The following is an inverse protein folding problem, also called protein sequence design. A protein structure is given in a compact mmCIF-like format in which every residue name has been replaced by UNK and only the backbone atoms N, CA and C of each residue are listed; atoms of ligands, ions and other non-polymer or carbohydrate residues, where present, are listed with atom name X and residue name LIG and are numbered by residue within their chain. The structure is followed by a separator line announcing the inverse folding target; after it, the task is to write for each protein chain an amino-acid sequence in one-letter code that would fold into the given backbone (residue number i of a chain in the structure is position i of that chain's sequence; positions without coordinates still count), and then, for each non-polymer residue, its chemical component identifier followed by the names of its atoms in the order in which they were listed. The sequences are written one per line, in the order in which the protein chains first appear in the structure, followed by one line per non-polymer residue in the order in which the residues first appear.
data_IF_172939027139
#
_entry.id   IF_172939027139
#
_cell.length_a   1.000
_cell.length_b   1.000
_cell.length_c   1.000
_cell.angle_alpha   90.00
_cell.angle_beta   90.00
_cell.angle_gamma   90.00
#
_symmetry.space_group_name_H-M   'P 1'
#
loop_
_entity.id
_entity.type
_entity.pdbx_description
1 polymer ?
#
# COMPACT_ATOMS: atom_id res chain seq x y z
N UNK A 1 85.84 -22.09 46.33
CA UNK A 1 84.76 -21.21 46.04
C UNK A 1 83.77 -21.34 45.54
N UNK A 2 82.66 -22.21 45.85
CA UNK A 2 81.63 -22.77 45.17
C UNK A 2 80.17 -21.53 44.82
N UNK A 3 80.67 -21.50 43.41
CA UNK A 3 79.36 -20.94 42.84
C UNK A 3 77.70 -21.24 42.72
N UNK A 4 76.82 -20.49 43.61
CA UNK A 4 75.58 -20.61 43.58
C UNK A 4 74.98 -20.62 42.30
N UNK A 5 74.47 -21.35 40.89
CA UNK A 5 73.16 -20.74 40.26
C UNK A 5 72.13 -20.76 40.35
N UNK A 6 71.43 -19.68 40.44
CA UNK A 6 70.13 -18.86 40.88
C UNK A 6 69.57 -19.57 39.52
N UNK A 7 68.85 -21.12 39.28
CA UNK A 7 67.66 -20.78 38.38
C UNK A 7 66.44 -19.46 37.85
N UNK A 8 66.13 -18.97 37.30
CA UNK A 8 65.76 -18.50 36.96
C UNK A 8 63.94 -18.87 35.93
N UNK A 9 63.35 -19.23 36.64
CA UNK A 9 61.76 -19.85 35.96
C UNK A 9 61.18 -18.78 35.38
N UNK A 10 60.82 -19.02 33.91
CA UNK A 10 60.02 -17.79 33.31
C UNK A 10 58.59 -18.47 32.97
N UNK A 11 57.47 -18.15 33.30
CA UNK A 11 56.25 -18.83 33.02
C UNK A 11 55.52 -18.34 32.00
N UNK A 12 55.41 -19.00 31.05
CA UNK A 12 55.05 -18.85 29.95
C UNK A 12 53.74 -18.83 29.65
N UNK A 13 53.16 -17.23 29.39
CA UNK A 13 51.70 -17.23 29.38
C UNK A 13 51.06 -17.49 27.84
N UNK A 14 50.23 -18.36 28.00
CA UNK A 14 49.71 -18.96 26.52
C UNK A 14 48.57 -18.18 26.22
N UNK A 15 48.47 -17.00 25.21
CA UNK A 15 47.98 -16.25 24.98
C UNK A 15 46.91 -17.01 23.64
N UNK A 16 45.46 -17.47 24.30
CA UNK A 16 44.91 -18.12 23.34
C UNK A 16 44.12 -16.84 22.66
N UNK A 17 44.49 -17.05 21.31
CA UNK A 17 43.66 -16.54 20.50
C UNK A 17 42.42 -16.72 20.33
N UNK A 18 41.24 -15.89 20.94
CA UNK A 18 39.40 -16.28 20.46
C UNK A 18 39.72 -15.61 19.11
N UNK A 19 39.81 -16.31 18.11
CA UNK A 19 39.31 -15.60 16.33
C UNK A 19 37.79 -15.48 16.40
N UNK A 20 37.11 -14.57 16.97
CA UNK A 20 35.58 -14.87 16.98
C UNK A 20 35.39 -14.23 15.40
N UNK A 21 34.49 -15.15 14.50
CA UNK A 21 34.03 -14.81 13.67
C UNK A 21 33.45 -13.18 13.24
N UNK A 22 33.83 -12.34 13.05
CA UNK A 22 32.90 -11.10 12.53
C UNK A 22 31.32 -11.74 11.71
N UNK A 23 30.46 -12.08 11.96
CA UNK A 23 29.07 -11.75 11.75
C UNK A 23 28.86 -10.93 10.81
N UNK A 24 29.18 -10.55 9.37
CA UNK A 24 28.91 -9.76 8.59
C UNK A 24 27.02 -9.08 8.70
N UNK A 25 26.58 -8.29 9.80
CA UNK A 25 25.21 -8.11 9.63
C UNK A 25 25.16 -7.67 8.16
N UNK A 26 23.92 -8.44 7.48
CA UNK A 26 23.59 -7.68 5.79
C UNK A 26 22.78 -6.39 6.20
N UNK A 27 22.91 -5.11 5.97
CA UNK A 27 22.64 -4.07 6.07
C UNK A 27 20.99 -4.59 5.51
N UNK A 28 19.79 -4.02 6.33
CA UNK A 28 18.52 -4.39 6.25
C UNK A 28 18.05 -3.06 4.79
N UNK A 29 17.52 -3.91 3.69
CA UNK A 29 17.81 -3.05 2.56
C UNK A 29 16.07 -2.25 2.85
N UNK A 30 16.46 -1.01 2.28
CA UNK A 30 15.81 0.55 2.72
C UNK A 30 14.34 -0.03 2.12
N UNK A 31 13.31 0.05 2.78
CA UNK A 31 11.80 0.30 2.15
C UNK A 31 10.89 0.94 2.84
N UNK A 32 9.77 1.28 2.30
CA UNK A 32 9.01 2.29 2.57
C UNK A 32 8.06 1.66 3.55
N UNK A 33 7.63 0.32 3.31
CA UNK A 33 7.11 -0.67 4.77
C UNK A 33 7.13 0.34 5.82
N UNK A 34 6.06 1.03 6.70
CA UNK A 34 5.76 1.51 7.42
C UNK A 34 5.69 3.02 7.37
N UNK A 35 6.12 4.17 6.27
CA UNK A 35 5.80 4.94 6.03
C UNK A 35 4.26 5.37 5.66
N UNK A 36 3.75 7.19 6.07
CA UNK A 36 2.20 7.48 5.83
C UNK A 36 2.77 8.79 5.77
N UNK A 37 1.62 8.76 4.44
CA UNK A 37 1.74 10.59 4.01
C UNK A 37 -0.01 10.85 4.12
N UNK A 38 -0.03 11.70 4.94
CA UNK A 38 -1.02 12.51 5.26
C UNK A 38 -0.89 14.39 4.93
N UNK A 39 -2.21 14.65 4.73
CA UNK A 39 -2.42 15.45 4.22
C UNK A 39 -3.81 16.23 4.83
N UNK A 40 -3.69 17.32 5.41
CA UNK A 40 -5.18 18.18 5.32
C UNK A 40 -5.54 19.55 5.29
N UNK A 41 -5.98 20.01 3.93
CA UNK A 41 -6.80 21.05 3.70
C UNK A 41 -7.13 21.79 4.02
N UNK A 42 -6.99 23.44 4.55
CA UNK A 42 -8.40 23.99 4.69
C UNK A 42 -8.08 25.13 3.66
N UNK A 43 -6.85 25.37 2.80
CA UNK A 43 -6.63 26.48 1.81
C UNK A 43 -6.22 25.67 0.64
N UNK A 44 -6.45 25.85 -0.77
CA UNK A 44 -6.64 25.20 -1.79
C UNK A 44 -4.88 24.91 -2.40
N UNK A 45 -4.44 23.73 -1.70
CA UNK A 45 -2.97 23.05 -2.09
C UNK A 45 -3.58 21.65 -2.77
N UNK A 46 -4.66 21.53 -2.87
CA UNK A 46 -5.14 20.19 -4.46
C UNK A 46 -6.10 20.65 -5.34
N UNK A 47 -6.10 20.33 -6.44
CA UNK A 47 -7.16 20.51 -7.11
C UNK A 47 -7.83 19.26 -6.98
N UNK A 48 -8.74 19.20 -7.07
CA UNK A 48 -9.36 17.99 -6.53
C UNK A 48 -11.35 18.64 -7.36
N UNK A 49 -11.09 17.75 -8.80
CA UNK A 49 -12.30 18.18 -9.85
C UNK A 49 -13.07 17.07 -9.75
N UNK A 50 -14.35 16.99 -9.66
CA UNK A 50 -14.87 15.77 -10.30
C UNK A 50 -15.50 15.89 -11.65
N UNK A 51 -15.52 15.18 -12.34
CA UNK A 51 -16.28 14.92 -13.94
C UNK A 51 -17.07 13.70 -13.35
N UNK A 52 -18.35 14.24 -13.01
CA UNK A 52 -19.66 13.40 -12.95
C UNK A 52 -19.91 13.76 -14.28
N UNK A 53 -20.01 12.32 -15.37
CA UNK A 53 -20.34 12.13 -16.96
C UNK A 53 -21.80 11.66 -16.00
N UNK A 54 -22.89 11.97 -17.26
CA UNK A 54 -23.48 11.19 -17.79
C UNK A 54 -23.85 10.06 -17.37
N UNK A 55 -24.24 8.77 -16.58
CA UNK A 55 -24.35 7.61 -16.63
C UNK A 55 -24.72 6.94 -17.89
N UNK A 56 -23.82 5.92 -18.74
CA UNK A 56 -22.54 4.84 -18.17
C UNK A 56 -21.67 5.41 -18.27
N UNK A 57 -21.25 6.96 -18.58
CA UNK A 57 -19.80 7.21 -18.14
C UNK A 57 -18.84 7.27 -17.67
N UNK A 58 -17.38 6.94 -17.31
CA UNK A 58 -16.56 6.75 -16.12
C UNK A 58 -17.12 8.39 -15.76
N UNK A 59 -16.42 8.16 -14.07
CA UNK A 59 -16.20 9.63 -13.54
C UNK A 59 -14.69 9.55 -13.52
N UNK A 60 -14.38 10.79 -13.04
CA UNK A 60 -12.74 11.04 -13.21
C UNK A 60 -13.01 12.12 -11.71
N UNK A 61 -11.94 11.97 -10.90
CA UNK A 61 -11.65 12.14 -9.34
C UNK A 61 -9.67 12.64 -9.75
N UNK A 62 -9.52 14.34 -10.20
CA UNK A 62 -8.20 14.42 -10.06
C UNK A 62 -8.15 14.73 -8.61
N UNK A 63 -6.39 14.62 -8.65
CA UNK A 63 -6.18 15.47 -6.86
C UNK A 63 -4.72 15.37 -7.02
N UNK A 64 -4.07 16.99 -6.60
CA UNK A 64 -2.83 17.15 -6.48
C UNK A 64 -2.43 17.41 -4.44
N UNK A 65 -1.21 16.82 -4.43
CA UNK A 65 -1.08 17.35 -3.09
C UNK A 65 0.37 17.96 -2.89
N UNK A 66 0.41 19.27 -2.98
CA UNK A 66 1.45 20.55 -3.72
C UNK A 66 1.83 21.09 -2.27
N UNK A 67 3.53 20.77 -1.98
CA UNK A 67 4.16 21.46 -0.92
C UNK A 67 3.87 23.15 -0.22
N UNK A 68 3.31 23.98 -1.03
CA UNK A 68 3.00 25.51 -0.99
C UNK A 68 1.71 26.10 -0.93
N UNK A 69 1.66 26.45 0.33
CA UNK A 69 1.96 26.70 1.79
C UNK A 69 1.61 25.40 2.07
N UNK A 70 2.10 24.39 2.57
CA UNK A 70 1.90 23.09 3.77
C UNK A 70 1.57 22.29 2.57
N UNK A 71 2.50 21.33 2.15
CA UNK A 71 2.18 19.98 1.43
C UNK A 71 1.77 19.16 2.65
N UNK A 72 1.60 18.17 1.57
CA UNK A 72 1.45 16.61 2.55
C UNK A 72 3.02 16.36 3.61
N UNK A 73 2.67 15.07 4.70
CA UNK A 73 3.87 15.18 5.75
C UNK A 73 3.88 14.12 5.63
N UNK A 74 4.98 13.64 4.95
CA UNK A 74 5.57 12.10 4.95
C UNK A 74 6.03 11.86 6.70
N UNK A 75 5.65 10.31 7.16
CA UNK A 75 6.06 10.19 8.49
C UNK A 75 6.67 8.87 8.12
N UNK A 76 7.54 8.18 8.96
CA UNK A 76 8.21 7.30 8.90
C UNK A 76 10.05 6.87 8.93
N UNK A 77 9.91 5.72 8.27
CA UNK A 77 11.44 5.77 7.72
C UNK A 77 12.24 7.14 6.95
N UNK A 78 11.34 7.40 6.06
CA UNK A 78 11.32 8.72 5.30
C UNK A 78 10.92 10.28 5.57
N UNK A 79 10.62 10.84 6.67
CA UNK A 79 10.51 11.70 6.97
C UNK A 79 10.45 13.02 6.34
N UNK A 80 9.48 13.48 5.80
CA UNK A 80 9.69 14.88 4.76
C UNK A 80 8.03 15.17 4.59
N UNK A 81 8.69 16.15 3.62
CA UNK A 81 7.13 16.74 3.15
C UNK A 81 6.80 15.79 1.64
N UNK A 82 5.70 15.44 1.48
CA UNK A 82 5.04 14.49 0.39
C UNK A 82 4.44 15.68 -0.88
N UNK A 83 4.89 15.49 -2.06
CA UNK A 83 4.34 15.33 -3.40
C UNK A 83 3.93 14.41 -3.86
N UNK A 84 2.41 14.63 -4.26
CA UNK A 84 1.70 13.76 -5.45
C UNK A 84 0.73 13.93 -6.34
N UNK A 85 0.61 13.40 -7.53
CA UNK A 85 -0.69 13.64 -8.15
C UNK A 85 -1.30 12.85 -8.81
N UNK A 86 -2.54 12.47 -9.10
CA UNK A 86 -3.23 11.61 -9.53
C UNK A 86 -4.52 11.47 -10.23
N UNK A 87 -4.76 10.34 -10.57
CA UNK A 87 -6.30 10.42 -11.29
C UNK A 87 -6.99 9.38 -10.84
N UNK A 88 -8.69 9.17 -10.73
CA UNK A 88 -9.04 8.32 -10.31
C UNK A 88 -9.94 8.06 -11.21
N UNK A 89 -10.21 7.09 -11.86
CA UNK A 89 -11.47 7.03 -12.68
C UNK A 89 -12.07 5.81 -12.24
N UNK A 90 -13.75 5.96 -12.04
CA UNK A 90 -14.77 5.30 -11.13
C UNK A 90 -15.74 5.01 -12.14
N UNK A 91 -16.17 3.59 -11.44
CA UNK A 91 -18.13 3.81 -12.22
C UNK A 91 -18.63 4.57 -11.40
N UNK A 92 -19.54 5.52 -11.46
CA UNK A 92 -20.48 6.35 -10.68
C UNK A 92 -21.51 5.49 -10.38
N UNK A 93 -22.12 4.21 -11.19
CA UNK A 93 -22.96 4.03 -10.89
C UNK A 93 -23.02 2.84 -9.75
N UNK A 94 -22.04 2.34 -9.68
CA UNK A 94 -21.14 1.00 -8.77
C UNK A 94 -20.73 1.73 -7.93
N UNK A 95 -19.87 2.47 -7.87
CA UNK A 95 -18.90 3.34 -7.11
C UNK A 95 -17.19 2.50 -7.24
N UNK A 96 -17.43 1.66 -8.38
CA UNK A 96 -15.77 0.67 -8.45
C UNK A 96 -15.03 1.45 -8.99
N UNK A 97 -13.90 1.89 -8.37
CA UNK A 97 -12.61 2.42 -9.19
C UNK A 97 -12.55 1.21 -10.32
N UNK A 98 -11.99 1.97 -11.61
CA UNK A 98 -11.30 0.78 -12.73
C UNK A 98 -9.87 1.32 -13.22
N UNK A 99 -9.60 2.49 -12.64
CA UNK A 99 -7.93 3.14 -12.39
C UNK A 99 -7.81 3.77 -11.53
N UNK A 100 -6.58 3.85 -11.01
CA UNK A 100 -5.88 4.89 -9.95
C UNK A 100 -4.35 4.87 -10.43
N UNK A 101 -4.28 6.38 -11.18
CA UNK A 101 -2.78 5.93 -11.16
C UNK A 101 -1.98 7.85 -10.89
N UNK A 102 -1.30 7.35 -10.19
CA UNK A 102 -0.21 8.39 -9.83
C UNK A 102 0.99 7.99 -10.76
N UNK A 103 1.52 9.08 -11.60
CA UNK A 103 2.24 8.81 -11.96
C UNK A 103 4.06 9.88 -11.54
N UNK A 104 3.58 10.49 -10.88
CA UNK A 104 5.08 11.08 -9.52
C UNK A 104 4.63 10.90 -8.58
N UNK A 105 5.09 10.27 -7.65
CA UNK A 105 5.24 11.00 -6.25
C UNK A 105 6.92 10.97 -5.50
N UNK A 106 6.87 12.08 -4.90
CA UNK A 106 8.12 12.14 -4.32
C UNK A 106 7.85 12.74 -2.72
N UNK A 107 8.74 12.00 -1.62
CA UNK A 107 9.24 12.69 -0.69
C UNK A 107 10.47 13.43 -1.02
N UNK A 108 10.96 14.78 -0.19
CA UNK A 108 11.75 16.05 0.24
C UNK A 108 11.53 15.73 1.78
N UNK A 109 13.03 15.72 2.27
CA UNK A 109 13.57 15.43 3.82
C UNK A 109 13.54 17.37 4.11
N UNK A 110 13.42 17.41 5.61
CA UNK A 110 13.31 18.73 6.27
C UNK A 110 14.49 19.48 5.53
N UNK A 111 15.55 19.24 4.56
CA UNK A 111 16.26 20.22 3.90
C UNK A 111 16.13 20.33 2.72
N UNK A 112 15.07 19.74 2.37
CA UNK A 112 14.75 19.82 1.10
C UNK A 112 15.30 18.79 0.04
N UNK A 113 16.11 17.88 0.42
CA UNK A 113 16.41 16.83 -0.70
C UNK A 113 15.81 15.90 -0.55
N UNK A 114 15.57 15.10 -2.53
CA UNK A 114 15.11 14.31 -2.40
C UNK A 114 15.52 12.79 -2.06
N UNK A 115 14.30 12.21 -1.37
CA UNK A 115 14.54 11.13 -0.35
C UNK A 115 14.29 9.97 -1.20
N UNK A 116 12.95 10.09 -1.44
CA UNK A 116 12.19 9.18 -2.40
C UNK A 116 11.29 9.20 -3.42
N UNK A 117 11.23 8.56 -4.79
CA UNK A 117 10.54 9.17 -5.87
C UNK A 117 9.36 7.82 -6.17
N UNK A 118 8.78 8.09 -7.12
CA UNK A 118 8.02 6.30 -6.90
C UNK A 118 6.97 7.03 -8.54
N UNK A 119 6.42 5.71 -8.88
CA UNK A 119 5.01 5.32 -9.40
C UNK A 119 3.72 4.65 -8.61
N UNK A 120 3.10 5.18 -8.59
CA UNK A 120 1.69 4.00 -8.11
C UNK A 120 0.37 4.09 -9.38
N UNK A 121 0.26 2.61 -8.93
CA UNK A 121 -1.36 2.28 -9.97
C UNK A 121 -2.13 1.61 -9.27
N UNK A 122 -3.70 1.29 -9.64
CA UNK A 122 -4.38 0.17 -9.32
C UNK A 122 -4.11 -1.19 -9.42
N UNK A 123 -3.60 -2.39 -8.92
CA UNK A 123 -3.47 -3.26 -9.07
C UNK A 123 -5.24 -3.80 -9.71
N UNK A 124 -5.96 -4.87 -10.23
CA UNK A 124 -6.64 -5.05 -10.19
C UNK A 124 -7.84 -5.62 -9.18
N UNK A 125 -8.63 -4.52 -9.24
CA UNK A 125 -9.73 -4.74 -8.09
C UNK A 125 -10.01 -4.33 -7.00
N UNK A 126 -9.40 -3.79 -6.60
CA UNK A 126 -9.70 -2.57 -5.33
C UNK A 126 -9.65 -1.24 -5.25
N UNK A 127 -10.69 -0.42 -5.50
CA UNK A 127 -10.86 0.75 -4.55
C UNK A 127 -12.49 0.86 -4.58
N UNK A 128 -12.98 2.04 -3.74
CA UNK A 128 -14.24 2.30 -4.23
C UNK A 128 -14.32 4.41 -4.15
N UNK A 129 -15.33 4.73 -4.86
CA UNK A 129 -15.24 5.85 -5.25
C UNK A 129 -16.12 6.34 -5.48
N UNK A 130 -16.61 7.82 -4.86
CA UNK A 130 -17.96 8.44 -4.70
C UNK A 130 -17.41 9.85 -5.33
N UNK A 131 -18.54 10.44 -5.67
CA UNK A 131 -17.86 11.78 -6.28
C UNK A 131 -19.85 12.37 -6.23
N UNK A 132 -20.07 13.63 -5.85
CA UNK A 132 -21.44 14.27 -5.37
C UNK A 132 -20.88 15.85 -6.19
N UNK A 133 -21.64 16.27 -7.38
CA UNK A 133 -21.47 17.53 -7.42
C UNK A 133 -23.09 18.44 -7.21
N UNK A 134 -22.92 18.96 -6.49
CA UNK A 134 -24.40 20.27 -6.41
C UNK A 134 -24.31 21.29 -7.32
N UNK A 135 -24.93 21.74 -8.00
CA UNK A 135 -25.04 22.75 -9.15
C UNK A 135 -26.06 23.53 -7.96
N UNK A 136 -25.68 24.68 -7.87
CA UNK A 136 -26.10 26.00 -7.49
C UNK A 136 -25.47 27.40 -7.23
N UNK A 137 -25.75 28.45 -6.86
CA UNK A 137 -25.02 29.66 -7.25
C UNK A 137 -23.19 29.49 -7.04
N UNK A 138 -23.12 28.81 -5.89
CA UNK A 138 -21.93 27.88 -5.93
C UNK A 138 -21.66 26.62 -5.84
N UNK A 139 -20.34 26.20 -6.82
CA UNK A 139 -20.77 24.48 -7.01
C UNK A 139 -20.06 23.97 -5.73
N UNK A 140 -20.66 23.32 -5.42
CA UNK A 140 -20.42 22.38 -4.10
C UNK A 140 -19.60 20.78 -4.64
N UNK A 141 -18.32 20.76 -4.78
CA UNK A 141 -18.09 19.37 -5.35
C UNK A 141 -17.69 18.59 -3.83
N UNK A 142 -18.01 17.18 -3.45
CA UNK A 142 -17.89 16.22 -2.45
C UNK A 142 -17.61 15.29 -3.07
N UNK A 143 -16.43 14.42 -2.81
CA UNK A 143 -15.34 13.07 -3.16
C UNK A 143 -15.14 12.47 -2.28
N UNK A 144 -14.86 11.33 -1.98
CA UNK A 144 -14.44 9.79 -1.79
C UNK A 144 -13.44 9.10 -2.35
N UNK A 145 -12.40 8.67 -1.93
CA UNK A 145 -11.71 7.36 -2.73
C UNK A 145 -11.06 6.74 -1.45
N UNK A 146 -11.21 5.75 -2.08
CA UNK A 146 -10.08 4.18 -1.18
C UNK A 146 -10.10 3.49 -1.53
N UNK A 147 -8.74 2.77 -1.96
CA UNK A 147 -8.26 1.85 -2.68
C UNK A 147 -6.42 1.10 -1.58
N UNK A 148 -6.34 0.04 -2.85
CA UNK A 148 -5.05 -0.56 -2.10
C UNK A 148 -4.07 -0.13 -3.58
N UNK A 149 -3.16 0.59 -3.53
CA UNK A 149 -2.13 0.85 -4.70
C UNK A 149 -1.33 -0.43 -4.82
N UNK A 150 -0.34 -0.44 -5.52
CA UNK A 150 0.75 -0.79 -5.98
C UNK A 150 1.68 -0.03 -6.31
N UNK A 151 3.20 0.26 -5.69
CA UNK A 151 4.16 1.36 -6.14
C UNK A 151 5.41 0.66 -6.44
N UNK A 152 6.11 1.40 -7.25
CA UNK A 152 7.16 1.11 -7.73
C UNK A 152 8.23 2.70 -7.12
N UNK A 153 8.86 2.43 -6.63
CA UNK A 153 10.00 3.39 -5.63
C UNK A 153 11.41 3.49 -6.14
N UNK A 154 11.90 4.48 -5.74
CA UNK A 154 13.44 4.64 -5.98
C UNK A 154 14.22 5.38 -4.02
N UNK A 155 14.36 5.08 -3.57
CA UNK A 155 14.79 5.14 -2.25
C UNK A 155 16.19 5.76 -2.64
N UNK A 156 16.39 7.17 -2.50
CA UNK A 156 17.82 7.86 -2.72
C UNK A 156 18.92 8.04 -1.69
N UNK A 157 18.33 7.75 -0.53
CA UNK A 157 19.19 7.47 0.86
C UNK A 157 20.80 6.89 0.82
N UNK A 158 20.49 5.78 -0.18
CA UNK A 158 21.95 4.94 -0.37
C UNK A 158 22.38 5.55 -1.54
N UNK A 159 24.01 4.75 -1.77
CA UNK A 159 24.53 4.90 -2.33
C UNK A 159 25.36 3.76 -3.22
N UNK A 160 24.44 3.44 -3.95
CA UNK A 160 23.89 3.57 -5.45
C UNK A 160 22.12 3.70 -5.02
N UNK A 161 21.41 4.42 -5.10
CA UNK A 161 19.80 4.36 -4.95
C UNK A 161 18.91 3.04 -5.00
N UNK A 162 18.27 2.64 -3.96
CA UNK A 162 18.04 1.33 -3.68
C UNK A 162 16.32 1.41 -4.64
N UNK A 163 16.40 0.62 -4.98
CA UNK A 163 14.89 -0.25 -5.80
C UNK A 163 13.84 -0.59 -4.35
N UNK A 164 12.54 -0.15 -4.30
CA UNK A 164 11.67 -0.66 -3.64
C UNK A 164 9.97 -0.90 -4.46
N UNK A 165 9.26 -1.72 -3.86
CA UNK A 165 8.01 -2.15 -4.35
C UNK A 165 7.42 -2.93 -3.50
N UNK A 166 5.89 -2.57 -3.62
CA UNK A 166 5.19 -3.01 -2.55
C UNK A 166 3.66 -2.34 -2.58
N UNK A 167 2.47 -2.12 -2.03
CA UNK A 167 1.66 -1.92 -1.50
C UNK A 167 1.29 -0.80 -1.04
N UNK A 168 0.43 0.06 -1.02
CA UNK A 168 -0.07 0.99 -0.40
C UNK A 168 -1.54 1.07 -0.13
N UNK A 169 -1.85 1.41 1.22
CA UNK A 169 -3.73 1.74 1.44
C UNK A 169 -3.51 3.33 1.22
N UNK A 170 -4.83 3.71 0.57
CA UNK A 170 -4.99 5.17 0.33
C UNK A 170 -6.18 5.66 0.15
N UNK A 171 -6.38 6.55 1.00
CA UNK A 171 -7.64 7.16 1.49
C UNK A 171 -7.86 8.90 1.01
N UNK A 172 -8.80 9.10 0.58
CA UNK A 172 -9.13 10.56 -0.24
C UNK A 172 -10.38 11.00 0.63
N UNK A 173 -10.58 12.05 1.05
CA UNK A 173 -11.77 12.34 1.04
C UNK A 173 -11.83 14.13 0.75
N UNK A 174 -12.88 14.60 -0.13
CA UNK A 174 -12.48 16.10 -0.50
C UNK A 174 -13.88 16.81 -0.53
N UNK A 175 -14.16 17.87 -0.03
CA UNK A 175 -14.59 18.87 -0.16
C UNK A 175 -14.90 20.47 -0.25
N UNK A 176 -15.19 20.56 -1.56
CA UNK A 176 -15.43 22.42 -1.85
C UNK A 176 -16.11 22.88 -2.21
N UNK A 177 -15.92 23.95 -1.57
CA UNK A 177 -17.56 25.06 -1.86
C UNK A 177 -17.06 26.51 -2.89
N UNK A 178 -17.28 26.42 -4.18
CA UNK A 178 -16.38 26.97 -4.87
C UNK A 178 -15.09 27.17 -5.09
N UNK A 179 -14.15 28.25 -4.79
CA UNK A 179 -12.87 28.18 -4.89
C UNK A 179 -12.11 27.46 -3.22
N UNK A 180 -12.99 27.51 -2.41
CA UNK A 180 -12.83 27.07 -1.08
C UNK A 180 -12.59 25.36 -1.01
N UNK A 181 -11.78 25.09 0.03
CA UNK A 181 -11.17 23.72 0.14
C UNK A 181 -11.15 23.46 2.01
N UNK A 182 -12.09 22.61 2.49
CA UNK A 182 -12.50 22.78 3.75
C UNK A 182 -12.90 21.14 4.34
N UNK A 183 -11.82 20.27 5.08
CA UNK A 183 -11.97 19.17 5.74
C UNK A 183 -11.50 18.37 5.13
N UNK A 184 -10.80 18.44 3.43
CA UNK A 184 -10.24 17.54 2.73
C UNK A 184 -9.10 16.82 3.57
N UNK A 185 -8.90 15.53 3.50
CA UNK A 185 -7.97 14.93 4.09
C UNK A 185 -7.98 13.67 2.86
N UNK A 186 -6.11 13.32 2.91
CA UNK A 186 -5.36 12.50 2.26
C UNK A 186 -4.46 11.70 3.14
N UNK A 187 -4.90 10.62 3.10
CA UNK A 187 -3.65 9.67 4.45
C UNK A 187 -3.74 8.08 3.43
N UNK A 188 -2.45 7.56 3.29
CA UNK A 188 -2.05 6.35 2.89
C UNK A 188 -0.58 6.02 3.72
N UNK A 189 -0.62 4.67 3.91
CA UNK A 189 0.10 3.77 4.47
C UNK A 189 0.62 2.84 3.76
N UNK A 190 1.85 3.10 3.60
CA UNK A 190 2.84 2.09 2.70
C UNK A 190 3.28 1.03 3.57
N UNK A 191 3.25 -0.41 3.16
CA UNK A 191 3.65 -1.76 3.58
C UNK A 191 2.32 -2.82 3.05
N UNK A 192 3.14 -4.07 4.41
CA UNK A 192 2.19 -5.46 3.40
C UNK A 192 0.80 -5.62 4.43
N UNK A 193 0.21 -5.24 3.71
CA UNK A 193 -1.38 -5.53 3.77
C UNK A 193 -1.30 -6.84 4.86
N UNK A 194 -2.23 -6.35 5.58
CA UNK A 194 -2.66 -7.68 6.60
C UNK A 194 -3.80 -8.53 5.64
N UNK A 195 -3.15 -9.51 5.95
CA UNK A 195 -3.94 -11.19 5.39
C UNK A 195 -5.59 -10.47 5.39
N UNK A 196 -6.12 -10.04 6.53
CA UNK A 196 -7.88 -9.58 6.40
C UNK A 196 -7.57 -8.50 5.89
N UNK A 197 -7.27 -7.33 5.45
CA UNK A 197 -7.25 -6.54 4.47
C UNK A 197 -7.35 -6.63 3.24
N UNK A 198 -6.03 -8.08 2.52
CA UNK A 198 -6.44 -8.41 1.27
C UNK A 198 -7.55 -9.55 1.23
N UNK A 199 -8.04 -10.02 1.67
CA UNK A 199 -9.91 -10.90 2.10
C UNK A 199 -10.46 -9.94 2.18
N UNK A 200 -10.43 -8.79 2.54
CA UNK A 200 -11.80 -7.57 2.13
C UNK A 200 -11.85 -7.19 0.87
N UNK A 201 -10.31 -6.71 0.48
CA UNK A 201 -10.11 -6.31 -1.09
C UNK A 201 -10.71 -7.28 -2.21
N UNK A 202 -10.56 -9.01 -1.54
CA UNK A 202 -11.03 -9.52 -2.86
C UNK A 202 -12.48 -10.09 -2.73
N UNK A 203 -12.83 -9.83 -1.39
CA UNK A 203 -14.57 -9.87 -1.25
C UNK A 203 -15.51 -8.77 -1.71
N UNK A 204 -14.86 -7.51 -1.91
CA UNK A 204 -15.05 -6.66 -3.27
C UNK A 204 -15.07 -6.78 -4.34
N UNK A 205 -13.56 -7.27 -4.98
CA UNK A 205 -13.67 -7.86 -6.01
C UNK A 205 -14.87 -8.99 -6.41
N UNK A 206 -14.66 -9.87 -6.21
CA UNK A 206 -15.89 -10.86 -5.99
C UNK A 206 -17.94 -10.65 -6.21
N UNK A 207 -17.44 -9.21 -4.81
CA UNK A 207 -18.88 -9.35 -5.41
C UNK A 207 -19.44 -8.36 -6.37
N UNK A 208 -18.43 -6.95 -7.01
CA UNK A 208 -18.74 -5.91 -7.58
C UNK A 208 -18.64 -6.80 -9.49
N UNK A 209 -17.91 -7.71 -9.50
CA UNK A 209 -17.97 -8.67 -10.98
C UNK A 209 -19.39 -9.13 -11.19
N UNK A 210 -20.22 -9.50 -10.17
CA UNK A 210 -21.74 -9.86 -10.67
C UNK A 210 -21.76 -11.33 -11.36
N UNK A 211 -20.14 -12.28 -11.24
CA UNK A 211 -19.97 -13.26 -11.48
C UNK A 211 -21.19 -14.43 -11.22
N UNK A 212 -22.32 -15.07 -11.82
CA UNK A 212 -23.33 -15.83 -12.39
C UNK A 212 -23.43 -16.32 -10.23
N UNK A 213 -22.83 -17.40 -10.24
CA UNK A 213 -22.48 -17.86 -9.21
C UNK A 213 -22.34 -16.91 -7.65
N UNK A 214 -21.45 -15.76 -8.10
CA UNK A 214 -20.72 -15.24 -7.26
C UNK A 214 -20.84 -14.69 -5.66
N UNK A 215 -22.32 -14.90 -5.45
CA UNK A 215 -23.01 -15.26 -3.94
C UNK A 215 -21.77 -16.20 -3.10
N UNK A 216 -21.39 -17.37 -3.51
CA UNK A 216 -20.87 -18.32 -3.46
C UNK A 216 -19.59 -18.51 -3.12
N UNK A 217 -18.76 -17.33 -4.22
CA UNK A 217 -17.69 -17.36 -3.71
C UNK A 217 -17.17 -15.96 -2.54
N UNK A 218 -18.02 -14.77 -2.97
CA UNK A 218 -18.16 -14.06 -2.06
C UNK A 218 -18.71 -14.97 -0.30
N UNK A 219 -19.26 -15.93 -0.49
CA UNK A 219 -19.52 -16.04 0.92
C UNK A 219 -18.52 -17.22 1.49
N UNK A 220 -17.40 -18.11 0.80
CA UNK A 220 -16.45 -18.54 0.79
C UNK A 220 -15.20 -17.39 1.37
N UNK A 221 -15.26 -16.39 1.28
CA UNK A 221 -14.20 -15.27 1.12
C UNK A 221 -14.79 -14.77 2.75
N UNK A 222 -15.79 -14.48 2.83
CA UNK A 222 -16.10 -14.26 3.93
C UNK A 222 -16.05 -14.98 5.29
N UNK A 223 -16.24 -16.46 4.69
CA UNK A 223 -16.19 -17.66 5.84
C UNK A 223 -13.98 -17.95 6.17
N UNK A 224 -13.22 -17.12 5.39
CA UNK A 224 -11.86 -17.07 5.54
C UNK A 224 -11.45 -16.39 6.08
N UNK A 225 -12.68 -15.00 5.94
CA UNK A 225 -11.93 -13.59 6.46
C UNK A 225 -12.30 -13.99 8.15
N UNK A 226 -13.93 -14.47 8.38
CA UNK A 226 -13.86 -15.07 9.89
C UNK A 226 -12.81 -16.01 10.16
N UNK A 227 -12.29 -17.21 9.67
CA UNK A 227 -11.18 -17.82 10.39
C UNK A 227 -9.88 -17.13 10.45
N UNK A 228 -9.64 -16.36 9.68
CA UNK A 228 -8.27 -15.45 10.24
C UNK A 228 -8.71 -14.44 11.32
N UNK A 229 -10.25 -13.73 11.43
CA UNK A 229 -10.21 -13.19 12.54
C UNK A 229 -10.47 -13.67 13.87
N UNK A 230 -10.95 -15.24 13.89
CA UNK A 230 -10.69 -16.04 14.61
C UNK A 230 -9.46 -16.80 15.19
N UNK A 231 -8.20 -16.14 14.54
CA UNK A 231 -6.87 -16.58 14.82
C UNK A 231 -6.44 -18.30 14.21
N UNK A 232 -7.49 -18.49 12.91
CA UNK A 232 -7.30 -20.08 12.89
C UNK A 232 -7.03 -20.19 11.51
N UNK A 233 -5.32 -19.72 11.65
CA UNK A 233 -4.83 -19.94 10.62
C UNK A 233 -4.13 -20.82 9.47
N UNK A 234 -4.70 -22.12 10.24
CA UNK A 234 -4.51 -23.42 9.22
C UNK A 234 -6.09 -23.72 8.56
N UNK A 235 -6.69 -23.15 9.46
CA UNK A 235 -8.32 -23.47 9.07
C UNK A 235 -8.25 -22.09 7.33
N UNK A 236 -8.10 -21.18 7.91
CA UNK A 236 -8.17 -20.11 6.54
C UNK A 236 -7.21 -20.68 5.56
N UNK A 237 -5.55 -21.10 5.48
CA UNK A 237 -5.35 -21.63 4.91
C UNK A 237 -5.82 -22.65 3.99
N UNK A 238 -6.42 -23.80 4.44
CA UNK A 238 -7.08 -24.64 4.10
C UNK A 238 -8.04 -24.51 3.02
N UNK A 239 -9.06 -23.33 3.22
CA UNK A 239 -10.49 -22.54 2.87
C UNK A 239 -9.64 -21.63 1.30
N UNK A 240 -8.87 -21.38 1.91
CA UNK A 240 -7.79 -20.29 0.80
C UNK A 240 -7.65 -21.35 -0.41
N UNK A 241 -6.86 -22.49 -0.36
CA UNK A 241 -6.90 -23.55 -1.32
C UNK A 241 -7.98 -24.42 -1.91
N UNK A 242 -9.04 -24.11 -0.88
CA UNK A 242 -10.61 -24.74 -1.62
C UNK A 242 -10.67 -23.70 -2.67
N UNK A 243 -10.88 -22.57 -2.26
CA UNK A 243 -11.29 -21.40 -2.60
C UNK A 243 -10.80 -21.31 -4.31
N UNK A 244 -9.44 -21.10 -4.08
CA UNK A 244 -8.28 -21.24 -5.75
C UNK A 244 -8.72 -22.29 -6.84
N UNK A 245 -8.96 -23.64 -5.93
CA UNK A 245 -9.31 -24.83 -6.55
C UNK A 245 -10.98 -24.71 -7.20
N UNK A 246 -11.73 -24.19 -6.79
CA UNK A 246 -12.94 -23.61 -7.14
C UNK A 246 -13.08 -22.57 -8.37
N UNK A 247 -12.00 -21.67 -7.96
CA UNK A 247 -11.63 -20.24 -9.33
C UNK A 247 -11.17 -20.83 -10.29
N UNK A 248 -10.67 -21.68 -10.35
CA UNK A 248 -9.72 -22.83 -11.36
C UNK A 248 -10.83 -23.24 -12.19
N UNK A 249 -11.46 -24.42 -10.96
CA UNK A 249 -12.56 -25.01 -12.10
C UNK A 249 -13.61 -24.41 -12.58
N UNK A 250 -13.95 -23.08 -12.25
CA UNK A 250 -14.79 -22.54 -12.94
C UNK A 250 -14.41 -21.45 -13.78
N UNK A 251 -13.29 -20.94 -14.28
CA UNK A 251 -12.41 -20.58 -14.82
C UNK A 251 -12.96 -20.73 -16.34
N UNK A 252 -13.20 -19.82 -17.29
CA UNK A 252 -13.59 -19.98 -18.46
C UNK A 252 -14.93 -20.57 -18.35
N UNK A 253 -15.66 -21.29 -17.76
CA UNK A 253 -17.19 -21.30 -17.70
C UNK A 253 -18.32 -20.41 -17.14
N UNK A 254 -18.18 -20.58 -15.84
CA UNK A 254 -19.03 -19.22 -15.04
C UNK A 254 -17.96 -18.05 -14.61
N UNK A 255 -16.78 -18.05 -14.72
CA UNK A 255 -15.97 -17.11 -14.72
C UNK A 255 -15.15 -16.64 -15.58
N UNK A 256 -15.18 -15.63 -16.38
CA UNK A 256 -14.19 -15.32 -17.01
C UNK A 256 -12.51 -15.68 -16.85
N UNK A 257 -11.80 -15.55 -17.68
CA UNK A 257 -10.43 -15.71 -17.29
C UNK A 257 -10.34 -15.01 -15.92
N UNK A 258 -9.63 -15.53 -14.61
CA UNK A 258 -9.69 -14.97 -13.63
C UNK A 258 -8.08 -15.41 -12.78
N UNK A 259 -7.10 -15.54 -13.48
CA UNK A 259 -5.82 -15.54 -13.39
C UNK A 259 -5.42 -14.70 -12.16
N UNK A 260 -6.21 -13.21 -11.79
CA UNK A 260 -6.30 -11.89 -11.38
C UNK A 260 -6.21 -12.33 -9.70
N UNK A 261 -7.40 -13.65 -9.74
CA UNK A 261 -7.98 -14.19 -8.73
C UNK A 261 -8.04 -15.39 -7.60
N UNK A 262 -6.97 -16.24 -8.34
CA UNK A 262 -5.81 -17.02 -7.87
C UNK A 262 -4.73 -16.19 -7.49
N UNK A 263 -4.25 -14.96 -8.05
CA UNK A 263 -2.97 -14.60 -7.69
C UNK A 263 -3.14 -13.46 -6.76
N UNK A 264 -4.22 -13.21 -6.21
CA UNK A 264 -4.90 -12.57 -5.18
C UNK A 264 -4.68 -13.59 -3.97
N UNK A 265 -5.49 -14.81 -4.20
CA UNK A 265 -5.85 -15.40 -2.82
C UNK A 265 -4.11 -16.09 -2.26
N UNK A 266 -3.04 -16.80 -3.47
CA UNK A 266 -1.83 -16.79 -3.32
C UNK A 266 -0.89 -15.44 -3.04
N UNK A 267 -1.58 -14.54 -2.32
CA UNK A 267 -0.61 -13.47 -1.86
C UNK A 267 -1.47 -13.42 -0.67
N UNK A 268 -2.56 -13.46 -0.30
CA UNK A 268 -3.41 -13.88 0.85
C UNK A 268 -2.51 -15.20 1.93
N UNK A 269 -2.05 -16.11 1.08
CA UNK A 269 -1.75 -17.57 1.72
C UNK A 269 -0.22 -17.05 2.16
N UNK A 270 0.66 -16.51 1.54
CA UNK A 270 1.90 -15.93 1.85
C UNK A 270 1.81 -15.10 3.13
N UNK A 271 0.91 -13.95 3.12
CA UNK A 271 0.69 -12.99 4.12
C UNK A 271 -0.17 -13.51 5.44
N UNK A 272 -0.73 -15.07 5.44
CA UNK A 272 -1.03 -15.96 6.26
C UNK A 272 0.57 -17.04 6.75
N UNK A 273 1.32 -17.28 5.61
CA UNK A 273 2.56 -17.91 6.26
C UNK A 273 1.65 -19.43 5.88
N UNK A 274 0.83 -19.75 5.04
CA UNK A 274 1.04 -21.01 4.80
C UNK A 274 1.90 -20.63 3.21
#
# INVERSE_FOLDING_TARGET
MRKIYRAVVIPVVGAALLLGSAIVGSAATATLTGETFTWVGVQFNGFFSCQQRTPPSPSNIFYEVSTFPGGGAATGPYPGNFIEDGNITFDSGTGVITAWEVEDFRVDDSSGNLTVTGTKHLPPGVGTASCTSLSGTNSISTGQASAVLAYDATINTTSPPTQDSGTSTVTLDFSTDGDSVTGSHFSETFGVLTSEQQLQALIAIVQGQQLGPGKSLATKLMEILASVQAGKTNTACNQLHAFEHEVAAQSGKSLPADDGLIAAAMQIEGALGC
#
